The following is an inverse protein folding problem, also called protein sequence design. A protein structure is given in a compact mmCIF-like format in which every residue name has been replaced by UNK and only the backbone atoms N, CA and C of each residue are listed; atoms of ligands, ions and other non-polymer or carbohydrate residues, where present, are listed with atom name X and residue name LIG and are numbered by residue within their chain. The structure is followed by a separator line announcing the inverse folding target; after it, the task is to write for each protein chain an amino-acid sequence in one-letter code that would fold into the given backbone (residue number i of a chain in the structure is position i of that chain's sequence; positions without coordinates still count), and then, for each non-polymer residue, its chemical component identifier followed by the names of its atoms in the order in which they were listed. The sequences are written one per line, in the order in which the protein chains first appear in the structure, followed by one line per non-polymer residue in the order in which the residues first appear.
data_IF_066600417083
#
_entry.id   IF_066600417083
#
_cell.length_a   1.000
_cell.length_b   1.000
_cell.length_c   1.000
_cell.angle_alpha   90.00
_cell.angle_beta   90.00
_cell.angle_gamma   90.00
#
_symmetry.space_group_name_H-M   'P 1'
#
loop_
_entity.id
_entity.type
_entity.pdbx_description
1 polymer ?
#
# COMPACT_ATOMS: atom_id res chain seq x y z
N UNK A 1 -3.98 -6.22 10.79
CA UNK A 1 -3.73 -4.56 10.76
C UNK A 1 -3.26 -4.00 9.13
N UNK A 2 -3.65 -2.75 8.96
CA UNK A 2 -3.95 -2.45 7.56
C UNK A 2 -3.03 -2.54 6.25
N UNK A 3 -1.50 -2.46 6.82
CA UNK A 3 0.00 -3.03 6.48
C UNK A 3 -0.29 -4.20 5.84
N UNK A 4 -0.37 -5.56 6.81
CA UNK A 4 -0.67 -6.86 6.89
C UNK A 4 -1.76 -7.32 5.76
N UNK A 5 -2.67 -6.27 5.47
CA UNK A 5 -3.68 -6.62 4.54
C UNK A 5 -2.83 -6.65 2.65
N UNK A 6 -1.93 -6.13 2.90
CA UNK A 6 -1.25 -5.61 1.75
C UNK A 6 -0.17 -7.24 1.29
N UNK A 7 0.54 -7.43 2.90
CA UNK A 7 1.25 -8.93 2.62
C UNK A 7 2.31 -8.99 3.34
N UNK A 8 3.67 -9.80 4.12
CA UNK A 8 4.09 -9.12 5.47
C UNK A 8 4.68 -8.78 5.62
N UNK A 9 4.34 -7.58 6.69
CA UNK A 9 5.00 -6.42 7.18
C UNK A 9 6.39 -6.64 7.87
N UNK A 10 7.07 -6.06 7.49
CA UNK A 10 8.43 -5.94 6.91
C UNK A 10 8.71 -5.00 8.45
N UNK A 11 8.72 -3.31 8.45
CA UNK A 11 9.12 -2.16 9.21
C UNK A 11 7.78 -1.59 8.89
N UNK A 12 7.40 -0.62 10.16
CA UNK A 12 6.90 0.64 10.12
C UNK A 12 7.60 1.60 10.18
N UNK A 13 7.95 2.64 9.72
CA UNK A 13 8.03 3.64 10.00
C UNK A 13 7.48 4.66 11.07
N UNK A 14 7.65 4.95 12.33
CA UNK A 14 7.05 4.96 13.48
C UNK A 14 7.93 5.80 14.27
N UNK A 15 7.91 7.41 14.86
CA UNK A 15 9.10 7.81 15.78
C UNK A 15 8.93 7.13 16.98
N UNK A 16 10.09 7.06 17.80
CA UNK A 16 10.45 6.33 18.99
C UNK A 16 9.23 6.79 19.79
N UNK A 17 8.59 7.89 19.85
CA UNK A 17 7.44 8.08 20.42
C UNK A 17 5.86 8.05 20.37
N UNK A 18 5.95 7.05 19.21
CA UNK A 18 4.76 6.71 18.42
C UNK A 18 3.82 7.86 17.61
N UNK A 19 4.23 9.26 17.60
CA UNK A 19 3.97 10.32 17.15
C UNK A 19 4.08 10.64 15.53
N UNK A 20 3.39 9.95 14.85
CA UNK A 20 3.12 10.62 13.33
C UNK A 20 3.28 12.17 12.97
N UNK A 21 4.29 12.54 12.59
CA UNK A 21 4.22 13.87 12.30
C UNK A 21 4.10 14.27 10.36
N UNK A 22 4.12 13.33 10.05
CA UNK A 22 4.09 12.85 8.85
C UNK A 22 2.92 12.86 7.95
N UNK A 23 2.58 13.29 6.90
CA UNK A 23 0.77 13.09 6.02
C UNK A 23 0.23 11.75 6.00
N UNK A 24 0.94 10.75 5.93
CA UNK A 24 0.90 9.50 5.88
C UNK A 24 1.93 8.43 6.70
N UNK A 25 1.02 6.98 7.01
CA UNK A 25 1.73 6.25 7.68
C UNK A 25 3.33 5.44 6.36
N UNK A 26 4.22 5.22 6.77
CA UNK A 26 5.10 4.78 5.72
C UNK A 26 5.36 2.74 6.45
N UNK A 27 4.85 2.01 5.64
CA UNK A 27 4.80 0.78 5.92
C UNK A 27 6.22 0.16 5.19
N UNK A 28 7.01 -1.11 5.31
CA UNK A 28 7.73 -1.68 4.51
C UNK A 28 6.55 -2.88 4.63
N UNK A 29 6.45 -3.50 3.49
CA UNK A 29 5.44 -5.07 3.17
C UNK A 29 6.14 -5.43 1.83
N UNK A 30 6.68 -6.57 2.87
CA UNK A 30 7.00 -8.00 1.20
C UNK A 30 5.71 -8.46 0.89
N UNK A 31 5.53 -8.24 -0.88
CA UNK A 31 4.59 -8.22 -1.39
C UNK A 31 4.78 -9.62 -2.99
N UNK A 32 3.52 -10.13 -3.09
CA UNK A 32 3.74 -10.69 -4.24
C UNK A 32 3.68 -9.84 -5.17
N UNK A 33 4.99 -9.66 -6.26
CA UNK A 33 4.86 -8.96 -7.50
C UNK A 33 4.31 -8.99 -8.36
N UNK A 34 3.92 -10.43 -8.83
CA UNK A 34 2.89 -10.86 -9.78
C UNK A 34 1.33 -10.41 -9.60
N UNK A 35 1.22 -10.09 -8.26
CA UNK A 35 -0.12 -9.75 -8.16
C UNK A 35 -0.43 -7.99 -7.99
N UNK A 36 -1.89 -7.56 -8.51
CA UNK A 36 -1.84 -6.19 -9.07
C UNK A 36 -1.87 -5.45 -7.54
N UNK A 37 -1.29 -4.58 -7.62
CA UNK A 37 -0.91 -3.65 -6.10
C UNK A 37 -2.61 -3.01 -5.85
N UNK A 38 -3.11 -3.29 -5.04
CA UNK A 38 -4.51 -2.05 -4.80
C UNK A 38 -3.90 -0.75 -4.42
N UNK A 39 -5.01 0.25 -4.96
CA UNK A 39 -4.67 1.63 -4.29
C UNK A 39 -5.46 1.83 -3.26
N UNK A 40 -6.48 1.48 -2.85
CA UNK A 40 -6.61 1.88 -1.87
C UNK A 40 -7.84 0.77 -1.27
N UNK A 41 -7.99 0.55 0.14
CA UNK A 41 -9.21 -0.01 0.91
C UNK A 41 -10.31 0.21 1.80
N UNK A 42 -11.24 -0.10 1.94
CA UNK A 42 -12.27 0.42 3.15
C UNK A 42 -11.70 -0.64 4.29
N UNK A 43 -11.83 0.23 5.66
CA UNK A 43 -11.61 -0.74 6.68
C UNK A 43 -12.30 0.22 7.79
N UNK A 44 -12.85 -0.64 8.70
CA UNK A 44 -13.69 -0.12 9.18
C UNK A 44 -13.11 0.25 10.71
N UNK A 45 -13.23 2.08 11.40
CA UNK A 45 -12.78 2.41 12.22
C UNK A 45 -13.43 1.61 13.73
N UNK A 46 -12.79 2.73 14.65
CA UNK A 46 -12.99 2.13 16.34
C UNK A 46 -14.53 2.40 16.82
N UNK A 47 -15.18 3.51 16.04
CA UNK A 47 -15.92 4.05 15.59
C UNK A 47 -17.38 3.12 15.32
N UNK A 48 -16.77 2.12 14.60
CA UNK A 48 -17.84 1.37 13.61
C UNK A 48 -17.85 2.15 11.97
N UNK A 49 -17.06 3.01 11.79
CA UNK A 49 -17.42 4.09 10.67
C UNK A 49 -16.76 3.29 9.48
N UNK A 50 -16.67 3.52 8.26
CA UNK A 50 -16.53 2.58 7.29
C UNK A 50 -15.29 4.04 6.92
N UNK A 51 -14.20 3.32 6.73
CA UNK A 51 -12.95 4.88 5.74
C UNK A 51 -12.40 4.10 4.94
N UNK A 52 -11.83 5.10 3.80
CA UNK A 52 -10.97 4.59 2.75
C UNK A 52 -9.88 5.29 3.18
N UNK A 53 -8.88 4.15 2.81
CA UNK A 53 -7.48 4.07 3.05
C UNK A 53 -6.90 4.37 1.90
N UNK A 54 -6.37 5.36 1.22
CA UNK A 54 -5.76 5.19 0.08
C UNK A 54 -3.73 4.49 -0.04
N UNK A 55 -3.32 3.73 -0.69
CA UNK A 55 -2.28 3.03 -0.53
C UNK A 55 -1.11 4.14 -2.03
N UNK A 56 -0.21 4.57 -1.38
CA UNK A 56 1.01 5.29 -2.52
C UNK A 56 2.12 4.76 -2.10
N UNK A 57 2.61 4.21 -3.19
CA UNK A 57 3.79 3.16 -3.27
C UNK A 57 5.22 4.44 -3.67
N UNK A 58 5.98 4.08 -3.52
CA UNK A 58 7.40 4.68 -3.47
C UNK A 58 8.47 3.47 -4.32
N UNK A 59 9.32 3.95 -5.45
CA UNK A 59 10.14 2.96 -6.03
C UNK A 59 9.73 2.13 -6.78
N UNK A 60 8.95 2.19 -7.41
CA UNK A 60 8.32 1.00 -8.53
C UNK A 60 8.78 1.41 -10.06
N UNK A 61 9.80 0.54 -10.37
CA UNK A 61 10.46 0.99 -11.74
C UNK A 61 9.40 0.44 -12.71
N UNK A 62 9.12 -0.32 -13.01
CA UNK A 62 7.94 -0.76 -14.18
C UNK A 62 6.17 -1.10 -13.74
N UNK A 63 5.64 -0.46 -13.00
CA UNK A 63 4.66 -0.41 -12.73
C UNK A 63 3.39 0.35 -14.00
N UNK A 64 2.23 -0.72 -14.30
CA UNK A 64 1.40 -0.39 -15.06
C UNK A 64 0.28 0.56 -14.57
N UNK A 65 -0.19 1.82 -14.76
CA UNK A 65 -1.15 2.45 -14.00
C UNK A 65 -2.30 2.01 -14.53
N UNK A 66 -2.30 1.42 -15.36
CA UNK A 66 -3.91 0.71 -15.93
C UNK A 66 -4.15 -0.21 -15.40
N UNK A 67 -3.47 -1.64 -15.72
CA UNK A 67 -3.91 -2.88 -14.58
C UNK A 67 -3.52 -3.03 -12.98
N UNK A 68 -2.46 -2.43 -12.69
CA UNK A 68 -1.68 -2.17 -11.66
C UNK A 68 -0.65 -3.24 -11.45
N UNK A 69 -0.07 -3.64 -12.59
CA UNK A 69 1.00 -4.94 -12.11
C UNK A 69 2.30 -4.27 -12.52
N UNK A 70 3.19 -4.70 -11.86
CA UNK A 70 4.75 -4.67 -11.62
C UNK A 70 5.81 -5.06 -12.59
N UNK A 71 5.23 -5.76 -13.05
CA UNK A 71 6.27 -7.00 -14.49
C UNK A 71 5.88 -6.91 -16.13
N UNK A 72 4.60 -5.39 -16.03
CA UNK A 72 4.04 -5.34 -17.03
C UNK A 72 4.02 -3.85 -17.81
N UNK A 73 4.70 -3.58 -19.10
CA UNK A 73 4.71 -2.13 -19.44
C UNK A 73 3.53 -2.06 -20.06
N UNK A 74 3.03 -0.87 -19.57
CA UNK A 74 1.67 0.30 -20.41
C UNK A 74 1.14 -0.79 -21.73
N UNK A 75 2.62 -0.71 -22.54
CA UNK A 75 1.85 -1.37 -24.09
C UNK A 75 1.69 -3.18 -24.12
N UNK A 76 2.48 -3.65 -23.06
CA UNK A 76 1.79 -4.67 -22.74
C UNK A 76 0.38 -5.41 -22.23
N UNK A 77 -0.20 -4.08 -21.51
CA UNK A 77 -1.38 -3.77 -20.83
C UNK A 77 -2.59 -4.60 -21.50
N UNK A 78 -2.97 -6.06 -20.85
CA UNK A 78 -4.52 -6.05 -22.05
C UNK A 78 -5.34 -4.95 -21.81
#
# INVERSE_FOLDING_TARGET
TIGASLGEVIEVDVADLGVHWRKCLRVRVKIDIARKLIRGRKIKGEDGADWWVLFKYERLPNFCYRCGLLELDLKDCP
#
